data_IF_505809435019
#
_entry.id   IF_505809435019
#
_cell.length_a   1.000
_cell.length_b   1.000
_cell.length_c   1.000
_cell.angle_alpha   90.00
_cell.angle_beta   90.00
_cell.angle_gamma   90.00
#
_symmetry.space_group_name_H-M   'P 1'
#
loop_
_entity.id
_entity.type
_entity.pdbx_description
1 polymer ?
#
# COMPACT_ATOMS: atom_id res chain seq x y z
N UNK A 1 21.55 -3.84 4.79
CA UNK A 1 20.62 -4.59 3.46
C UNK A 1 19.97 -4.26 2.81
N UNK A 2 20.07 -3.59 1.07
CA UNK A 2 18.84 -3.20 0.36
C UNK A 2 17.78 -4.03 1.32
N UNK A 3 16.74 -3.59 0.58
CA UNK A 3 15.28 -4.18 0.45
C UNK A 3 15.27 -5.40 -0.12
N UNK A 4 14.73 -6.64 0.01
CA UNK A 4 14.24 -7.51 -1.13
C UNK A 4 13.23 -7.58 -1.36
N UNK A 5 12.16 -7.25 -2.21
CA UNK A 5 11.01 -7.11 -3.07
C UNK A 5 10.45 -8.46 -3.19
N UNK A 6 11.62 -8.96 -3.83
CA UNK A 6 10.78 -10.73 -4.16
C UNK A 6 10.10 -11.58 -2.91
N UNK A 7 11.52 -11.29 -1.96
CA UNK A 7 11.38 -12.03 -0.36
C UNK A 7 9.49 -11.51 0.24
N UNK A 8 9.70 -9.64 0.36
CA UNK A 8 7.96 -9.50 0.30
C UNK A 8 7.37 -10.22 -0.45
N UNK A 9 7.05 -10.25 -1.59
CA UNK A 9 5.67 -10.76 -2.53
C UNK A 9 6.02 -12.27 -2.02
N UNK A 10 6.55 -13.17 -2.20
CA UNK A 10 6.63 -13.91 -1.54
C UNK A 10 6.16 -14.80 -0.46
N UNK A 11 6.40 -13.68 0.45
CA UNK A 11 5.93 -13.88 1.78
C UNK A 11 3.73 -13.44 2.10
N UNK A 12 3.91 -12.14 1.21
CA UNK A 12 2.53 -11.82 0.77
C UNK A 12 1.46 -13.24 0.35
N UNK A 13 2.37 -14.03 -0.79
CA UNK A 13 1.58 -14.61 -1.97
C UNK A 13 1.22 -16.06 -1.07
N UNK A 14 2.38 -16.04 -0.24
CA UNK A 14 2.34 -17.19 1.04
C UNK A 14 0.79 -17.17 2.18
N UNK A 15 1.20 -15.99 2.73
CA UNK A 15 0.30 -16.15 4.07
C UNK A 15 -1.23 -15.20 3.82
N UNK A 16 -1.12 -14.52 2.74
CA UNK A 16 -2.04 -13.72 2.40
C UNK A 16 -3.28 -14.26 3.25
N UNK A 17 -4.07 -15.49 2.87
CA UNK A 17 -5.44 -16.14 3.23
C UNK A 17 -5.25 -16.85 4.85
N UNK A 18 -4.13 -16.56 5.64
CA UNK A 18 -3.93 -17.88 6.48
C UNK A 18 -2.82 -16.74 7.46
N UNK A 19 -3.31 -16.91 9.14
CA UNK A 19 -1.76 -16.35 10.20
C UNK A 19 -0.66 -16.01 9.92
N UNK A 20 -0.23 -15.03 9.82
CA UNK A 20 1.52 -14.98 9.53
C UNK A 20 2.12 -16.18 9.73
N UNK A 21 4.00 -16.18 9.09
CA UNK A 21 4.88 -17.26 10.04
C UNK A 21 4.74 -17.41 11.60
N UNK A 22 4.37 -16.40 12.29
CA UNK A 22 4.98 -16.18 13.73
C UNK A 22 3.52 -16.89 14.76
N UNK A 23 2.53 -17.66 13.34
CA UNK A 23 1.54 -17.61 14.28
C UNK A 23 0.34 -16.95 14.63
N UNK A 24 0.16 -15.54 14.43
CA UNK A 24 -0.79 -15.04 15.07
C UNK A 24 -1.44 -13.85 14.00
N UNK A 25 -2.95 -13.64 14.81
CA UNK A 25 -3.13 -12.83 13.66
C UNK A 25 -3.58 -11.31 14.87
N UNK A 26 -3.96 -10.66 14.72
CA UNK A 26 -4.33 -9.59 15.48
C UNK A 26 -5.43 -9.30 15.52
N UNK A 27 -6.17 -8.65 16.59
CA UNK A 27 -7.35 -8.08 16.90
C UNK A 27 -6.66 -6.57 17.27
N UNK A 28 -8.04 -5.52 17.63
CA UNK A 28 -7.37 -4.21 17.78
C UNK A 28 -6.17 -4.00 18.83
N UNK A 29 -6.33 -4.68 19.93
CA UNK A 29 -5.55 -4.88 20.98
C UNK A 29 -4.18 -5.65 21.52
N UNK A 30 -4.97 -6.79 20.90
CA UNK A 30 -4.13 -8.10 21.65
C UNK A 30 -4.13 -9.16 20.49
N UNK A 31 -3.23 -10.05 20.09
CA UNK A 31 -2.53 -10.92 19.22
C UNK A 31 -3.75 -12.14 19.74
N UNK A 32 -4.52 -12.96 18.94
CA UNK A 32 -4.99 -14.55 18.53
C UNK A 32 -3.18 -15.68 18.48
N UNK A 33 -3.46 -16.53 19.51
CA UNK A 33 -1.96 -17.27 18.76
C UNK A 33 -2.89 -18.03 18.79
N UNK A 34 -2.71 -18.90 17.36
CA UNK A 34 -3.35 -20.45 16.98
C UNK A 34 -2.76 -21.27 17.81
N UNK A 35 -1.42 -21.14 17.75
CA UNK A 35 -1.21 -22.88 18.78
C UNK A 35 -1.85 -22.70 20.35
N UNK A 36 -1.96 -21.89 20.71
CA UNK A 36 -2.67 -21.47 22.12
C UNK A 36 -4.38 -21.61 22.27
N UNK A 37 -4.93 -21.70 20.94
CA UNK A 37 -6.05 -21.43 20.82
C UNK A 37 -6.54 -22.99 20.18
N UNK A 38 -5.58 -23.76 19.47
CA UNK A 38 -5.46 -25.24 19.40
C UNK A 38 -5.12 -26.17 20.49
N UNK A 39 -4.60 -25.33 21.52
CA UNK A 39 -4.43 -26.28 22.99
C UNK A 39 -5.40 -26.14 23.66
N UNK A 40 -5.74 -24.70 24.10
CA UNK A 40 -7.43 -24.61 24.72
C UNK A 40 -8.14 -25.84 24.45
N UNK A 41 -8.71 -25.99 23.03
CA UNK A 41 -9.67 -26.98 22.46
C UNK A 41 -9.28 -28.23 23.00
N UNK A 42 -8.43 -28.91 22.93
CA UNK A 42 -7.29 -30.34 23.12
C UNK A 42 -7.66 -30.41 21.93
N UNK A 43 -7.27 -29.86 21.02
CA UNK A 43 -6.92 -30.38 19.29
C UNK A 43 -5.08 -30.29 18.86
N UNK A 44 -4.88 -31.20 18.62
CA UNK A 44 -3.70 -31.15 17.83
C UNK A 44 -3.25 -30.04 16.41
N UNK A 45 -2.13 -29.84 17.00
CA UNK A 45 -1.70 -28.93 16.19
C UNK A 45 -0.81 -29.53 14.37
N UNK A 46 -0.68 -30.47 14.81
CA UNK A 46 -0.73 -31.63 13.62
C UNK A 46 -2.04 -31.54 12.57
N UNK A 47 -3.16 -31.58 13.03
CA UNK A 47 -4.30 -31.63 12.44
C UNK A 47 -5.09 -30.28 12.21
N UNK A 48 -4.74 -29.08 12.85
CA UNK A 48 -5.42 -27.92 13.02
C UNK A 48 -4.55 -26.89 12.81
N UNK A 49 -5.20 -25.96 12.07
CA UNK A 49 -4.19 -24.44 11.25
C UNK A 49 -5.37 -23.52 11.53
N UNK A 50 -4.82 -21.97 11.57
CA UNK A 50 -5.62 -20.72 11.44
C UNK A 50 -5.59 -20.68 10.00
N UNK A 51 -7.03 -20.60 9.77
CA UNK A 51 -7.52 -19.55 7.88
C UNK A 51 -7.84 -18.21 8.24
N UNK A 52 -7.94 -17.48 7.37
CA UNK A 52 -9.28 -16.84 6.94
C UNK A 52 -10.12 -16.64 6.54
N UNK A 53 -11.59 -16.98 6.78
CA UNK A 53 -12.82 -17.45 5.93
C UNK A 53 -13.70 -16.24 5.81
N UNK A 54 -14.52 -16.43 4.86
CA UNK A 54 -15.74 -15.54 4.45
C UNK A 54 -16.51 -16.21 4.85
N UNK A 55 -17.38 -15.29 6.05
CA UNK A 55 -19.08 -15.63 6.61
C UNK A 55 -19.94 -14.94 6.10
N UNK A 56 -21.04 -15.15 6.19
CA UNK A 56 -21.88 -14.50 5.93
C UNK A 56 -22.59 -13.91 7.47
N UNK A 57 -22.54 -12.43 7.02
CA UNK A 57 -23.02 -11.82 7.97
C UNK A 57 -23.40 -10.50 7.90
N UNK A 58 -24.49 -9.76 8.16
CA UNK A 58 -24.82 -8.21 7.89
C UNK A 58 -24.42 -7.19 8.03
N UNK A 59 -23.94 -6.62 7.40
CA UNK A 59 -23.53 -5.27 7.46
C UNK A 59 -24.18 -4.26 7.86
N UNK A 60 -23.81 -2.81 8.66
CA UNK A 60 -24.22 -1.83 8.68
C UNK A 60 -25.29 -1.57 7.62
N UNK A 61 -26.57 -1.16 7.54
CA UNK A 61 -27.29 -0.52 6.31
C UNK A 61 -26.65 0.50 5.68
N UNK A 62 -26.62 0.48 4.30
CA UNK A 62 -25.97 1.92 3.78
C UNK A 62 -26.61 3.19 4.61
N UNK A 63 -26.59 4.49 3.78
CA UNK A 63 -27.29 5.49 4.12
C UNK A 63 -28.83 5.36 3.52
N UNK A 64 -29.54 4.53 2.56
CA UNK A 64 -30.23 4.40 2.14
C UNK A 64 -31.07 2.93 3.05
N UNK A 65 -30.86 2.56 3.87
CA UNK A 65 -31.10 1.16 4.91
C UNK A 65 -30.79 0.07 4.29
N UNK A 66 -30.45 -0.31 3.22
CA UNK A 66 -30.31 -1.25 2.48
C UNK A 66 -29.16 -2.35 2.89
N UNK A 67 -29.33 -3.07 3.26
CA UNK A 67 -28.18 -4.80 3.77
C UNK A 67 -27.94 -5.21 3.02
N UNK A 68 -26.55 -5.09 2.20
CA UNK A 68 -26.03 -6.33 1.82
C UNK A 68 -25.11 -6.98 2.02
N UNK A 69 -25.69 -8.41 1.75
CA UNK A 69 -25.19 -9.62 2.52
C UNK A 69 -23.86 -9.64 1.58
N UNK A 70 -22.45 -8.99 2.74
CA UNK A 70 -21.14 -9.74 2.53
C UNK A 70 -20.62 -10.67 3.31
N UNK A 71 -19.78 -11.17 2.22
CA UNK A 71 -18.94 -12.03 2.89
C UNK A 71 -18.04 -11.49 4.07
N UNK A 72 -18.57 -11.22 5.06
CA UNK A 72 -17.90 -10.62 6.23
C UNK A 72 -16.26 -11.47 6.10
N UNK A 73 -15.28 -10.96 6.83
CA UNK A 73 -14.03 -12.45 7.33
C UNK A 73 -13.70 -12.39 9.02
N UNK A 74 -14.03 -13.83 8.76
CA UNK A 74 -13.23 -14.66 10.08
C UNK A 74 -12.10 -14.97 10.44
N UNK A 75 -11.30 -15.18 11.39
CA UNK A 75 -10.53 -15.96 12.01
C UNK A 75 -11.13 -17.30 12.12
N UNK A 76 -10.51 -18.50 11.99
CA UNK A 76 -10.68 -19.69 11.76
C UNK A 76 -9.62 -20.79 12.41
N UNK A 77 -10.42 -21.61 13.41
CA UNK A 77 -9.43 -23.36 13.15
C UNK A 77 -9.86 -23.79 11.76
N UNK A 78 -9.38 -24.59 11.10
CA UNK A 78 -9.64 -25.39 10.30
C UNK A 78 -8.76 -26.81 10.41
N UNK A 79 -9.05 -27.86 9.69
CA UNK A 79 -8.11 -29.16 9.56
C UNK A 79 -7.13 -28.67 8.60
N UNK A 80 -5.91 -29.16 8.74
CA UNK A 80 -4.81 -28.93 7.61
C UNK A 80 -5.15 -29.76 6.46
N UNK A 81 -5.86 -30.61 6.60
CA UNK A 81 -6.12 -31.82 5.23
C UNK A 81 -7.26 -31.04 4.60
N UNK A 82 -7.67 -29.32 5.17
CA UNK A 82 -8.46 -28.81 3.59
C UNK A 82 -7.99 -27.25 3.69
N UNK A 83 -6.48 -27.20 4.02
CA UNK A 83 -5.74 -26.12 3.57
C UNK A 83 -5.18 -26.29 2.02
N UNK A 84 -5.47 -27.01 1.10
CA UNK A 84 -5.30 -26.56 0.12
C UNK A 84 -6.23 -26.52 -0.84
N UNK A 85 -7.58 -26.69 -0.37
CA UNK A 85 -9.00 -25.80 -0.65
C UNK A 85 -9.02 -24.12 -0.53
N UNK A 86 -8.18 -23.40 0.67
CA UNK A 86 -8.54 -21.96 0.80
C UNK A 86 -7.77 -21.33 -0.08
N UNK A 87 -6.81 -21.86 -1.53
CA UNK A 87 -6.94 -20.84 -2.85
C UNK A 87 -8.18 -21.07 -3.67
N UNK A 88 -9.32 -21.91 -3.54
CA UNK A 88 -10.06 -22.27 -4.83
C UNK A 88 -11.82 -21.58 -4.12
N UNK A 89 -11.62 -21.80 -2.47
CA UNK A 89 -12.94 -21.94 -1.69
C UNK A 89 -12.34 -21.70 -0.64
N UNK A 90 -13.10 -20.00 0.16
CA UNK A 90 -13.12 -19.23 1.24
C UNK A 90 -14.17 -19.24 2.41
N UNK A 91 -15.37 -19.83 1.65
CA UNK A 91 -16.23 -19.54 2.39
C UNK A 91 -16.61 -20.45 3.41
N UNK A 92 -16.87 -19.80 4.73
CA UNK A 92 -17.05 -20.83 5.98
C UNK A 92 -17.82 -22.03 5.93
N UNK A 93 -18.52 -22.01 5.42
CA UNK A 93 -20.01 -23.01 4.78
C UNK A 93 -19.40 -24.14 4.30
N UNK A 94 -18.07 -24.66 3.39
CA UNK A 94 -17.25 -25.02 2.65
C UNK A 94 -16.52 -26.03 3.76
N UNK A 95 -15.90 -25.57 4.86
CA UNK A 95 -15.41 -26.16 5.91
C UNK A 95 -16.60 -26.88 6.95
N UNK A 96 -16.92 -27.86 6.74
CA UNK A 96 -17.97 -28.63 8.02
C UNK A 96 -16.44 -28.56 9.34
N UNK A 97 -16.65 -28.27 10.49
CA UNK A 97 -16.10 -28.44 11.61
C UNK A 97 -15.27 -27.37 11.85
N UNK A 98 -15.26 -26.11 11.05
CA UNK A 98 -14.14 -25.12 11.30
C UNK A 98 -15.01 -24.06 12.64
N UNK A 99 -13.90 -23.86 13.55
CA UNK A 99 -13.97 -23.19 14.44
C UNK A 99 -13.84 -21.68 14.48
N UNK A 100 -14.92 -20.77 14.70
CA UNK A 100 -14.44 -19.32 14.77
C UNK A 100 -14.03 -18.67 16.09
N UNK A 101 -12.87 -18.08 15.89
CA UNK A 101 -11.97 -17.39 16.69
C UNK A 101 -12.34 -16.12 16.99
N UNK A 102 -12.45 -15.19 15.78
CA UNK A 102 -12.34 -14.25 15.78
C UNK A 102 -13.39 -13.51 14.76
N UNK A 103 -14.49 -13.19 14.89
CA UNK A 103 -15.46 -12.02 14.14
C UNK A 103 -14.43 -10.90 13.83
N UNK A 104 -15.16 -10.39 12.50
CA UNK A 104 -14.77 -8.38 11.80
C UNK A 104 -15.06 -7.58 12.85
N UNK A 105 -14.41 -6.86 13.17
CA UNK A 105 -14.82 -5.47 14.30
C UNK A 105 -16.02 -4.87 14.07
N UNK A 106 -16.55 -4.45 12.69
CA UNK A 106 -17.91 -3.70 12.56
C UNK A 106 -19.10 -4.08 12.87
N UNK A 107 -19.19 -5.89 13.12
CA UNK A 107 -20.31 -6.61 12.88
C UNK A 107 -21.06 -6.45 14.43
N UNK A 108 -22.18 -5.30 14.16
CA UNK A 108 -23.30 -5.62 15.05
C UNK A 108 -23.82 -6.39 15.33
N UNK A 109 -24.31 -7.69 14.22
CA UNK A 109 -24.56 -8.50 13.87
C UNK A 109 -24.17 -10.03 14.29
N UNK A 110 -22.93 -9.81 14.79
CA UNK A 110 -22.21 -11.06 16.18
C UNK A 110 -22.93 -11.77 16.97
N UNK A 111 -24.00 -10.97 17.88
CA UNK A 111 -25.17 -11.02 18.25
C UNK A 111 -25.74 -12.20 18.08
N UNK A 112 -26.07 -11.74 16.30
CA UNK A 112 -26.94 -13.28 15.84
C UNK A 112 -26.41 -14.48 15.43
N UNK A 113 -25.25 -14.57 15.81
CA UNK A 113 -24.58 -15.50 15.46
C UNK A 113 -24.98 -16.49 16.48
N UNK A 114 -25.34 -17.83 16.12
CA UNK A 114 -25.94 -19.11 16.73
C UNK A 114 -25.08 -19.64 17.92
N UNK A 115 -23.77 -19.23 17.27
CA UNK A 115 -22.60 -19.73 18.09
C UNK A 115 -21.49 -18.23 17.91
N UNK A 116 -21.83 -17.27 19.19
CA UNK A 116 -20.63 -16.21 19.19
C UNK A 116 -18.76 -16.54 19.10
N UNK A 117 -18.09 -16.10 18.34
CA UNK A 117 -16.52 -16.44 18.33
C UNK A 117 -16.25 -15.79 19.84
N UNK A 118 -15.13 -16.27 20.93
CA UNK A 118 -14.39 -15.80 22.00
C UNK A 118 -13.90 -14.57 21.42
N UNK A 119 -13.53 -14.44 20.49
CA UNK A 119 -12.83 -12.96 20.27
C UNK A 119 -13.72 -11.97 19.11
N UNK A 120 -13.80 -10.80 19.39
CA UNK A 120 -14.05 -9.68 17.53
C UNK A 120 -13.07 -8.73 17.68
N UNK A 121 -13.06 -7.70 16.39
CA UNK A 121 -12.37 -7.11 16.15
C UNK A 121 -11.21 -7.36 15.06
N UNK A 122 -10.98 -8.41 14.75
CA UNK A 122 -10.02 -8.91 13.66
C UNK A 122 -9.54 -7.13 12.97
N UNK A 123 -7.96 -7.58 13.11
CA UNK A 123 -7.18 -5.93 13.01
C UNK A 123 -6.12 -6.08 12.57
N UNK A 124 -5.44 -7.34 11.68
CA UNK A 124 -3.98 -7.91 10.99
C UNK A 124 -3.75 -7.15 9.70
N UNK A 125 -4.49 -5.96 9.49
CA UNK A 125 -3.36 -5.72 8.18
C UNK A 125 -1.90 -4.90 8.32
N UNK A 126 -1.66 -4.25 9.02
CA UNK A 126 -0.88 -3.36 9.50
C UNK A 126 0.32 -4.93 10.05
N UNK A 127 0.13 -6.01 10.64
CA UNK A 127 1.04 -6.84 10.96
C UNK A 127 1.14 -7.91 10.49
N UNK A 128 0.31 -7.86 8.92
CA UNK A 128 0.46 -8.66 7.82
C UNK A 128 1.74 -8.21 7.12
N UNK A 129 1.41 -6.66 6.79
CA UNK A 129 2.62 -5.77 6.01
C UNK A 129 3.87 -5.35 6.60
N UNK A 130 3.95 -5.58 7.76
CA UNK A 130 5.17 -5.84 8.37
C UNK A 130 5.79 -7.09 8.49
N UNK A 131 5.27 -7.87 8.86
CA UNK A 131 5.79 -9.30 8.28
C UNK A 131 6.42 -9.76 7.02
N UNK A 132 5.52 -9.08 6.25
CA UNK A 132 6.10 -9.18 5.00
C UNK A 132 7.41 -8.53 4.84
N UNK A 133 7.17 -6.87 5.20
CA UNK A 133 9.03 -6.44 5.00
C UNK A 133 9.55 -6.91 5.96
N UNK A 134 9.56 -7.46 6.75
CA UNK A 134 10.26 -8.45 7.86
C UNK A 134 10.99 -9.79 7.01
N UNK A 135 10.14 -10.09 6.56
CA UNK A 135 10.95 -11.22 5.61
C UNK A 135 11.59 -10.51 4.36
N UNK A 136 11.30 -9.36 3.67
CA UNK A 136 12.36 -8.46 2.86
C UNK A 136 13.07 -7.57 3.15
N UNK A 137 13.78 -8.11 4.64
CA UNK A 137 15.46 -7.71 5.70
C UNK A 137 14.79 -6.39 6.16
N UNK A 138 13.24 -6.11 6.68
CA UNK A 138 13.09 -5.04 7.36
C UNK A 138 12.26 -5.15 8.50
N UNK A 139 12.91 -5.89 9.69
CA UNK A 139 12.22 -6.21 10.63
C UNK A 139 11.95 -5.24 11.29
N UNK A 140 12.61 -4.08 11.77
CA UNK A 140 12.80 -3.02 12.52
C UNK A 140 11.37 -2.14 12.35
N UNK A 141 10.62 -2.67 11.48
CA UNK A 141 9.47 -1.66 10.62
C UNK A 141 8.45 -2.43 11.72
N UNK A 142 8.26 -3.28 12.03
CA UNK A 142 7.42 -4.21 12.73
C UNK A 142 6.26 -3.35 13.97
N UNK A 143 4.94 -3.22 13.38
CA UNK A 143 4.14 -2.93 14.16
C UNK A 143 2.85 -3.33 13.77
N UNK A 144 1.71 -3.23 15.11
CA UNK A 144 0.64 -3.46 14.54
C UNK A 144 -0.61 -2.18 14.16
N UNK A 145 0.30 -0.68 14.09
CA UNK A 145 -0.48 0.14 14.11
C UNK A 145 -0.42 1.06 12.32
N UNK A 146 -1.12 0.88 11.93
CA UNK A 146 -0.97 1.79 10.56
C UNK A 146 -0.01 3.28 10.59
N UNK A 147 -1.15 3.52 11.32
CA UNK A 147 0.08 4.96 11.56
C UNK A 147 1.20 5.06 12.24
N UNK A 148 1.71 4.22 12.74
CA UNK A 148 3.17 4.40 13.43
C UNK A 148 3.48 3.50 11.90
N UNK A 149 3.00 2.39 11.22
CA UNK A 149 3.90 1.82 9.85
C UNK A 149 4.32 3.03 9.13
N UNK A 150 2.67 4.37 8.95
CA UNK A 150 3.13 5.04 8.00
C UNK A 150 3.91 6.09 8.17
N UNK A 151 4.58 6.50 9.23
CA UNK A 151 5.37 7.58 10.14
C UNK A 151 6.80 6.54 9.95
N UNK A 152 6.97 5.33 10.19
CA UNK A 152 8.22 4.51 10.62
C UNK A 152 8.36 4.41 8.52
N UNK A 153 7.71 4.07 7.55
CA UNK A 153 7.99 4.41 6.26
C UNK A 153 8.42 5.63 5.63
N UNK A 154 6.92 6.68 6.08
CA UNK A 154 7.73 7.75 5.22
C UNK A 154 8.91 8.26 6.13
N UNK A 155 9.64 8.21 7.20
CA UNK A 155 10.83 8.58 8.24
C UNK A 155 12.05 7.69 7.03
N UNK A 156 11.80 6.79 6.51
CA UNK A 156 12.86 5.45 6.31
C UNK A 156 13.57 5.91 5.13
N UNK A 157 15.10 6.11 5.33
CA UNK A 157 15.97 6.14 3.83
C UNK A 157 16.22 5.86 2.95
N UNK A 158 15.53 4.70 2.50
CA UNK A 158 15.76 3.57 1.71
C UNK A 158 13.93 3.52 0.83
N UNK A 159 13.05 4.74 1.21
CA UNK A 159 11.73 4.94 1.08
C UNK A 159 11.58 6.06 0.12
N UNK A 160 10.88 6.21 -0.80
CA UNK A 160 9.93 7.90 -1.29
C UNK A 160 8.64 7.18 -0.74
N UNK A 161 7.90 8.63 -0.74
CA UNK A 161 6.86 8.47 -0.33
C UNK A 161 6.37 9.11 -1.48
N UNK A 162 5.75 9.02 -2.61
CA UNK A 162 5.05 9.24 -4.08
C UNK A 162 4.26 9.79 -4.38
N UNK A 163 3.38 9.84 -3.34
CA UNK A 163 2.26 10.42 -2.99
C UNK A 163 1.37 10.38 -1.65
N UNK A 164 1.52 11.43 -0.82
CA UNK A 164 0.66 11.17 0.68
C UNK A 164 -1.07 11.69 0.58
N UNK A 165 -1.49 10.39 0.85
CA UNK A 165 -3.25 11.15 0.84
C UNK A 165 -3.63 11.64 -0.20
N UNK A 166 -3.35 11.02 -1.40
CA UNK A 166 -4.03 11.52 -2.68
C UNK A 166 -5.03 10.71 -2.40
N UNK A 167 -5.82 11.16 -3.77
CA UNK A 167 -6.97 10.68 -4.17
C UNK A 167 -6.63 9.08 -5.50
N UNK A 168 -7.93 8.45 -5.61
CA UNK A 168 -7.67 7.23 -6.09
C UNK A 168 -7.44 7.60 -7.83
N UNK A 169 -7.79 9.04 -8.26
CA UNK A 169 -7.37 8.94 -9.88
C UNK A 169 -5.75 9.59 -9.78
N UNK A 170 -5.39 10.40 -8.94
CA UNK A 170 -3.70 10.77 -8.70
C UNK A 170 -2.81 9.60 -8.72
N UNK A 171 -3.14 8.45 -7.41
CA UNK A 171 -2.60 7.47 -7.15
C UNK A 171 -2.75 6.46 -8.69
N UNK A 172 -3.85 6.22 -9.11
CA UNK A 172 -3.89 5.26 -10.18
C UNK A 172 -2.77 6.00 -11.60
N UNK A 173 -2.94 7.33 -11.92
CA UNK A 173 -1.77 7.79 -12.61
C UNK A 173 -0.23 7.36 -12.17
N UNK A 174 0.00 7.57 -11.05
CA UNK A 174 1.22 7.36 -10.48
C UNK A 174 2.12 5.71 -10.89
N UNK A 175 0.85 5.10 -10.73
CA UNK A 175 0.19 3.16 -10.76
C UNK A 175 0.59 2.87 -12.15
N UNK A 176 -0.06 3.44 -13.38
CA UNK A 176 -0.01 3.86 -15.02
C UNK A 176 1.42 4.04 -15.42
N UNK A 177 2.27 4.68 -14.62
CA UNK A 177 3.31 5.47 -14.94
C UNK A 177 4.15 4.55 -14.55
N UNK A 178 4.23 3.38 -13.81
CA UNK A 178 5.10 2.30 -13.79
C UNK A 178 6.26 3.00 -12.51
N UNK A 179 6.05 3.39 -11.78
CA UNK A 179 6.60 4.17 -10.46
C UNK A 179 6.24 3.49 -9.25
N UNK A 180 5.44 2.62 -9.45
CA UNK A 180 5.39 1.80 -8.23
C UNK A 180 5.72 0.58 -8.62
N UNK A 181 6.00 -0.36 -7.75
CA UNK A 181 6.40 -1.55 -7.85
C UNK A 181 6.67 -2.78 -7.07
N UNK A 182 6.25 -4.03 -7.74
CA UNK A 182 5.65 -5.35 -6.58
C UNK A 182 6.56 -5.10 -4.89
N UNK A 183 5.94 -5.27 -3.77
CA UNK A 183 6.12 -5.20 -2.80
C UNK A 183 6.34 -3.97 -2.11
N UNK A 184 5.96 -2.76 -2.57
CA UNK A 184 5.59 -1.50 -2.17
C UNK A 184 4.67 -1.47 -1.58
N UNK A 185 4.43 -0.31 -0.61
CA UNK A 185 3.13 -0.44 0.08
C UNK A 185 2.19 0.59 -0.01
N UNK A 186 0.46 0.14 0.04
CA UNK A 186 -0.26 1.28 0.21
C UNK A 186 -0.53 1.38 1.13
N UNK A 187 -1.03 2.73 2.04
CA UNK A 187 -1.84 2.87 2.92
C UNK A 187 -3.08 3.89 2.52
N UNK A 188 -4.17 3.31 3.26
CA UNK A 188 -5.27 3.72 2.90
C UNK A 188 -5.94 4.77 4.17
N UNK A 189 -6.41 5.34 4.02
CA UNK A 189 -6.78 6.97 4.85
C UNK A 189 -8.45 7.06 4.73
N UNK A 190 -8.78 7.80 5.53
CA UNK A 190 -10.39 8.53 5.33
C UNK A 190 -10.18 10.12 5.51
N UNK A 191 -9.07 10.71 6.29
CA UNK A 191 -8.21 11.60 6.45
C UNK A 191 -6.94 11.90 6.44
N UNK A 192 -6.10 12.97 6.89
CA UNK A 192 -4.82 12.87 7.12
C UNK A 192 -4.69 12.84 8.41
N UNK A 193 -5.63 12.48 8.90
CA UNK A 193 -5.24 12.01 10.60
C UNK A 193 -5.63 10.53 11.07
N UNK A 194 -6.55 10.06 10.23
CA UNK A 194 -7.82 8.72 10.20
C UNK A 194 -7.41 7.79 8.96
N UNK A 195 -6.07 6.33 9.65
CA UNK A 195 -5.52 6.10 8.76
C UNK A 195 -6.25 4.85 9.11
N UNK A 196 -6.78 3.63 7.62
CA UNK A 196 -7.52 2.42 8.40
C UNK A 196 -7.20 1.18 7.68
N UNK A 197 -6.45 1.30 6.60
CA UNK A 197 -5.79 0.26 5.83
C UNK A 197 -4.55 0.27 5.34
N UNK A 198 -3.52 -0.86 5.30
CA UNK A 198 -2.57 -1.38 4.92
C UNK A 198 -2.14 -2.33 3.78
N UNK A 199 -1.38 -2.44 3.13
CA UNK A 199 -1.48 -3.30 1.97
C UNK A 199 -0.12 -3.39 1.20
N UNK A 200 0.16 -4.98 0.70
CA UNK A 200 1.44 -5.11 -0.23
C UNK A 200 1.23 -4.86 -1.78
N UNK A 201 1.94 -4.04 -2.52
CA UNK A 201 1.71 -3.71 -4.03
C UNK A 201 2.23 -5.53 -4.21
N UNK A 202 1.20 -5.78 -5.69
CA UNK A 202 1.35 -7.16 -6.11
C UNK A 202 1.97 -6.98 -7.90
N UNK A 203 2.19 -5.47 -7.87
CA UNK A 203 2.16 -5.29 -9.28
C UNK A 203 1.01 -5.12 -10.19
N UNK A 204 0.82 -4.79 -11.10
CA UNK A 204 -0.67 -4.60 -12.19
C UNK A 204 -1.77 -3.98 -11.62
N UNK A 205 -2.02 -3.15 -10.64
CA UNK A 205 -2.84 -2.37 -9.76
C UNK A 205 -3.35 -3.55 -8.98
N UNK A 206 -2.52 -4.40 -8.57
CA UNK A 206 -2.84 -5.77 -7.76
C UNK A 206 -2.00 -5.54 -5.85
N UNK A 207 -2.69 -6.00 -5.48
CA UNK A 207 -2.42 -6.27 -3.59
C UNK A 207 -2.71 -7.57 -3.12
N UNK A 208 -1.92 -7.46 -1.71
CA UNK A 208 -2.65 -8.60 -0.62
C UNK A 208 -2.09 -7.77 0.44
N UNK A 209 -3.22 -8.31 1.62
CA UNK A 209 -3.74 -7.83 3.07
C UNK A 209 -4.17 -9.00 3.79
N UNK A 210 -4.23 -8.43 4.80
CA UNK A 210 -5.29 -8.97 5.97
C UNK A 210 -6.12 -8.42 6.09
N UNK A 211 -7.03 -8.53 7.44
CA UNK A 211 -8.81 -8.27 7.67
C UNK A 211 -9.49 -7.37 6.36
N UNK A 212 -10.02 -8.07 5.82
CA UNK A 212 -10.66 -8.60 4.67
C UNK A 212 -9.89 -8.98 3.24
N UNK A 213 -9.33 -10.02 3.55
CA UNK A 213 -8.06 -10.61 3.25
C UNK A 213 -8.10 -11.20 2.00
N UNK A 214 -7.54 -10.42 0.67
CA UNK A 214 -7.59 -10.05 -0.70
C UNK A 214 -6.47 -10.76 -1.51
N UNK A 215 -6.72 -10.86 -2.36
CA UNK A 215 -5.02 -11.30 -3.54
C UNK A 215 -5.72 -11.14 -4.99
N UNK A 216 -4.83 -11.46 -5.65
CA UNK A 216 -5.17 -11.95 -6.97
C UNK A 216 -5.61 -13.55 -7.10
N UNK A 217 -5.49 -13.93 -6.24
CA UNK A 217 -5.90 -15.82 -6.37
C UNK A 217 -7.29 -15.48 -5.62
N UNK A 218 -7.83 -14.74 -5.11
CA UNK A 218 -9.02 -14.80 -4.37
C UNK A 218 -10.09 -13.56 -5.39
N UNK A 219 -10.58 -14.09 -6.03
CA UNK A 219 -11.65 -13.69 -7.36
C UNK A 219 -13.07 -13.56 -6.57
N UNK A 220 -13.21 -13.99 -5.81
CA UNK A 220 -14.62 -13.49 -4.96
C UNK A 220 -14.84 -12.50 -3.97
N UNK A 221 -13.26 -12.03 -3.85
CA UNK A 221 -13.36 -10.60 -3.10
C UNK A 221 -12.59 -9.70 -3.83
N UNK A 222 -12.74 -9.50 -4.88
CA UNK A 222 -12.35 -8.41 -6.33
C UNK A 222 -10.80 -8.70 -6.77
N UNK A 223 -10.25 -9.88 -6.38
CA UNK A 223 -9.16 -10.51 -7.39
C UNK A 223 -7.86 -9.56 -7.06
N UNK A 224 -8.01 -9.00 -5.89
CA UNK A 224 -6.83 -7.99 -5.42
C UNK A 224 -6.59 -7.01 -5.89
N UNK A 225 -7.70 -6.40 -6.55
CA UNK A 225 -7.92 -5.01 -7.38
C UNK A 225 -7.56 -3.89 -6.13
N UNK A 226 -6.68 -2.90 -5.89
CA UNK A 226 -6.24 -1.96 -5.37
C UNK A 226 -7.12 -1.19 -5.17
N UNK A 227 -8.04 -0.16 -6.10
CA UNK A 227 -9.27 0.28 -6.39
C UNK A 227 -10.63 -0.36 -4.93
N UNK A 228 -10.54 -1.75 -5.08
CA UNK A 228 -11.48 -2.47 -4.36
C UNK A 228 -11.21 -1.86 -2.80
N UNK A 229 -10.23 -1.52 -2.51
CA UNK A 229 -9.83 -0.98 -1.32
C UNK A 229 -10.31 0.86 -0.78
N UNK A 230 -10.56 1.48 -2.08
CA UNK A 230 -11.04 2.80 -2.04
C UNK A 230 -12.52 2.85 -1.90
N UNK A 231 -12.77 3.15 -0.74
CA UNK A 231 -14.23 3.16 0.28
C UNK A 231 -14.71 4.86 1.11
N UNK A 232 -15.45 5.20 1.18
CA UNK A 232 -15.72 6.54 2.08
C UNK A 232 -15.18 6.57 3.00
N UNK A 233 -15.01 5.38 3.51
CA UNK A 233 -13.82 5.61 5.15
C UNK A 233 -12.44 5.01 4.33
N UNK A 234 -12.23 5.03 3.17
CA UNK A 234 -11.00 4.67 2.92
C UNK A 234 -10.80 5.38 1.25
N UNK A 235 -11.01 6.89 1.51
CA UNK A 235 -10.98 7.66 0.10
C UNK A 235 -9.65 8.17 -0.36
N UNK A 236 -8.70 8.12 0.57
CA UNK A 236 -7.78 8.67 0.30
C UNK A 236 -5.95 7.58 0.26
N UNK A 237 -5.31 7.85 -0.12
CA UNK A 237 -4.17 6.43 -0.47
C UNK A 237 -2.95 7.34 -0.60
N UNK A 238 -1.67 6.75 0.19
CA UNK A 238 -0.27 6.87 0.92
C UNK A 238 0.32 5.74 -0.40
N UNK A 239 1.39 6.08 -1.11
CA UNK A 239 2.12 5.21 -2.26
C UNK A 239 3.73 5.19 -1.47
N UNK A 240 3.48 3.96 -0.64
CA UNK A 240 5.39 3.72 -0.66
C UNK A 240 6.04 3.32 -1.33
N UNK A 241 6.74 4.13 -1.93
CA UNK A 241 8.05 3.10 -2.96
C UNK A 241 9.46 2.60 -2.29
N UNK A 242 9.91 1.61 -2.24
CA UNK A 242 11.50 1.29 -1.96
C UNK A 242 12.47 1.42 -2.91
N UNK A 243 13.39 2.05 -3.09
CA UNK A 243 14.18 2.50 -3.92
C UNK A 243 15.23 1.59 -3.91
N UNK A 244 15.41 0.07 -3.35
CA UNK A 244 15.84 -0.60 -4.02
C UNK A 244 15.96 -1.23 -5.25
N UNK A 245 16.49 -0.72 -6.17
CA UNK A 245 16.45 -1.28 -7.48
C UNK A 245 16.00 -0.71 -8.93
N UNK A 246 15.73 0.60 -7.81
CA UNK A 246 15.75 1.72 -8.81
C UNK A 246 16.96 2.08 -9.44
N UNK A 247 17.44 1.56 -10.30
CA UNK A 247 18.86 2.20 -11.24
C UNK A 247 18.93 3.44 -11.22
N UNK A 248 19.48 4.09 -10.09
CA UNK A 248 19.74 5.42 -10.37
C UNK A 248 20.69 4.91 -11.69
N UNK A 249 20.28 5.18 -12.58
CA UNK A 249 21.07 4.49 -13.88
C UNK A 249 21.87 5.99 -14.39
N UNK A 250 22.98 6.68 -13.66
CA UNK A 250 23.05 7.39 -14.21
C UNK A 250 22.28 8.53 -14.05
N UNK A 251 21.85 8.92 -13.43
CA UNK A 251 21.39 10.32 -13.12
C UNK A 251 21.95 11.76 -14.56
N UNK A 252 21.65 12.03 -15.10
CA UNK A 252 22.46 12.09 -16.27
C UNK A 252 23.25 13.91 -15.76
N UNK A 253 23.58 14.17 -15.37
CA UNK A 253 24.36 15.29 -14.43
C UNK A 253 23.86 16.42 -15.58
N UNK A 254 23.34 16.69 -16.45
CA UNK A 254 22.77 17.23 -17.34
C UNK A 254 21.16 17.63 -16.64
N UNK A 255 20.46 17.20 -16.06
CA UNK A 255 19.63 16.88 -15.16
C UNK A 255 19.60 17.68 -13.65
N UNK A 256 20.67 17.31 -12.84
CA UNK A 256 21.26 17.99 -12.10
C UNK A 256 21.29 19.54 -11.69
N UNK A 257 20.33 20.08 -10.48
CA UNK A 257 20.77 21.73 -10.23
C UNK A 257 19.32 22.14 -10.35
N UNK A 258 19.46 23.54 -11.38
CA UNK A 258 18.30 24.15 -10.99
C UNK A 258 17.85 24.15 -12.30
N UNK A 259 16.10 24.22 -12.39
CA UNK A 259 15.60 24.25 -13.65
C UNK A 259 14.34 25.58 -13.45
N UNK A 260 13.75 25.98 -14.39
CA UNK A 260 12.87 26.91 -14.52
C UNK A 260 11.65 26.84 -15.24
N UNK A 261 10.38 25.84 -15.03
CA UNK A 261 9.10 25.36 -15.17
C UNK A 261 8.12 26.51 -15.37
N UNK A 262 7.76 26.59 -16.49
CA UNK A 262 6.69 27.35 -16.93
C UNK A 262 5.50 26.50 -16.82
N UNK A 263 4.39 27.06 -16.11
CA UNK A 263 2.80 26.62 -15.98
C UNK A 263 2.34 27.35 -15.89
N UNK A 264 1.04 26.97 -16.63
CA UNK A 264 -0.19 28.14 -16.63
C UNK A 264 -0.01 29.52 -16.55
N UNK A 265 1.15 29.80 -17.21
CA UNK A 265 1.56 31.39 -17.01
C UNK A 265 2.82 31.82 -15.77
N UNK A 266 3.02 31.27 -15.17
CA UNK A 266 3.72 31.37 -14.28
C UNK A 266 4.53 30.40 -13.79
N UNK A 267 5.97 30.78 -13.85
CA UNK A 267 7.31 30.42 -13.44
C UNK A 267 7.71 29.93 -12.14
N UNK A 268 8.17 28.23 -11.69
CA UNK A 268 8.19 27.82 -11.07
C UNK A 268 9.79 27.44 -11.07
N UNK A 269 10.58 27.55 -9.84
CA UNK A 269 11.78 26.86 -9.62
C UNK A 269 12.13 25.48 -8.90
N UNK A 270 12.81 24.75 -9.83
CA UNK A 270 12.56 23.06 -9.32
C UNK A 270 14.47 23.03 -9.36
N UNK A 271 14.62 22.42 -8.20
CA UNK A 271 16.09 21.70 -8.21
C UNK A 271 16.26 20.55 -7.86
N UNK A 272 16.78 19.68 -9.16
CA UNK A 272 16.53 18.16 -9.17
C UNK A 272 18.43 17.86 -8.17
N UNK A 273 17.63 17.16 -7.05
CA UNK A 273 19.54 16.57 -6.52
C UNK A 273 19.50 15.02 -7.11
N UNK A 274 20.29 14.37 -5.75
CA UNK A 274 20.86 13.66 -5.97
C UNK A 274 19.95 12.44 -5.33
N UNK A 275 19.69 11.08 -5.98
CA UNK A 275 18.92 10.30 -5.30
C UNK A 275 17.12 10.17 -5.35
N UNK A 276 17.28 10.66 -6.78
CA UNK A 276 15.89 10.71 -7.47
C UNK A 276 14.62 12.31 -7.00
N UNK A 277 15.51 12.96 -5.85
CA UNK A 277 14.80 13.64 -5.16
C UNK A 277 14.76 15.52 -5.77
N UNK A 278 13.56 16.01 -5.74
CA UNK A 278 13.10 16.83 -6.73
C UNK A 278 12.78 17.87 -5.49
N UNK A 279 12.94 19.45 -5.90
CA UNK A 279 12.18 20.13 -4.75
C UNK A 279 11.43 21.65 -5.82
N UNK A 280 10.53 22.49 -5.34
CA UNK A 280 9.90 23.79 -5.87
C UNK A 280 9.87 24.85 -5.17
N UNK A 281 10.39 26.03 -5.92
CA UNK A 281 9.91 27.20 -5.23
C UNK A 281 9.07 28.36 -6.27
N UNK A 282 8.48 28.84 -5.63
CA UNK A 282 7.75 30.20 -6.29
C UNK A 282 8.08 31.28 -6.37
N UNK A 283 9.27 31.34 -5.71
CA UNK A 283 10.65 32.35 -5.68
C UNK A 283 11.55 32.06 -6.42
N UNK A 284 12.37 32.85 -6.95
CA UNK A 284 13.39 32.64 -7.89
C UNK A 284 14.80 32.74 -6.52
N UNK A 285 15.77 31.41 -6.92
CA UNK A 285 16.90 31.24 -6.01
C UNK A 285 17.75 32.20 -6.16
N UNK A 286 18.30 32.95 -4.88
CA UNK A 286 19.51 33.65 -4.98
C UNK A 286 20.78 33.06 -5.12
N UNK A 287 20.48 31.78 -5.30
CA UNK A 287 21.54 30.86 -5.43
C UNK A 287 21.55 29.38 -5.97
N UNK A 288 22.43 28.92 -7.24
CA UNK A 288 22.12 27.96 -7.97
C UNK A 288 23.39 26.99 -7.57
N UNK A 289 23.98 26.69 -6.76
CA UNK A 289 24.57 26.04 -6.33
C UNK A 289 24.25 24.94 -5.27
N UNK A 290 23.08 25.28 -4.65
CA UNK A 290 22.51 24.52 -3.06
C UNK A 290 21.06 24.43 -3.56
N UNK A 291 20.60 23.02 -2.47
CA UNK A 291 18.84 22.89 -2.77
C UNK A 291 18.38 24.37 -2.16
N UNK A 292 17.33 24.34 -2.56
CA UNK A 292 16.31 25.58 -1.92
C UNK A 292 16.16 25.08 -0.04
N UNK A 293 16.57 26.64 0.45
CA UNK A 293 16.56 26.44 2.37
C UNK A 293 14.82 26.29 2.52
N UNK A 294 14.06 26.99 2.03
CA UNK A 294 12.54 26.30 1.84
C UNK A 294 12.20 26.34 0.42
N UNK A 295 10.97 24.64 0.45
CA UNK A 295 10.42 24.57 -0.97
C UNK A 295 9.03 24.68 -0.56
N UNK A 296 8.68 24.87 -1.11
CA UNK A 296 6.63 24.99 -1.78
C UNK A 296 6.53 24.19 -2.06
N UNK A 297 7.12 22.84 -2.32
CA UNK A 297 7.22 21.56 -2.41
C UNK A 297 8.10 20.51 -2.91
N UNK A 298 7.70 19.50 -2.70
CA UNK A 298 8.78 18.30 -2.48
C UNK A 298 8.52 16.56 -3.10
N UNK A 299 9.28 16.27 -3.90
CA UNK A 299 8.95 15.02 -4.49
C UNK A 299 9.78 14.30 -4.98
N UNK A 300 9.77 13.07 -5.88
CA UNK A 300 10.72 12.30 -6.28
C UNK A 300 10.72 11.97 -7.85
N UNK A 301 11.38 11.85 -8.31
CA UNK A 301 11.82 11.76 -9.93
C UNK A 301 12.83 10.57 -10.70
N UNK A 302 11.86 10.44 -11.22
CA UNK A 302 12.34 8.66 -12.28
C UNK A 302 13.24 9.29 -13.57
N UNK A 303 13.89 8.96 -13.98
CA UNK A 303 14.73 9.11 -15.16
C UNK A 303 14.23 7.92 -16.13
N UNK A 304 13.85 7.48 -17.38
CA UNK A 304 13.79 6.61 -18.06
C UNK A 304 14.49 6.69 -19.65
N UNK A 305 14.24 6.02 -20.39
CA UNK A 305 15.12 6.01 -21.59
C UNK A 305 14.36 7.43 -22.88
N UNK A 306 13.07 7.76 -22.28
CA UNK A 306 11.88 8.95 -22.97
C UNK A 306 11.96 9.99 -22.10
N UNK A 307 12.34 10.38 -21.32
CA UNK A 307 12.15 11.12 -20.43
C UNK A 307 12.05 11.17 -18.92
N UNK A 308 11.65 11.85 -17.64
CA UNK A 308 11.87 11.99 -16.32
C UNK A 308 9.96 12.15 -16.04
N UNK A 309 9.85 11.29 -14.89
CA UNK A 309 8.54 11.62 -14.27
C UNK A 309 8.83 12.23 -13.05
N UNK A 310 7.96 12.75 -12.39
CA UNK A 310 8.18 13.05 -11.30
C UNK A 310 6.96 12.83 -10.50
N UNK A 311 6.42 12.26 -9.29
CA UNK A 311 6.07 12.13 -8.67
C UNK A 311 6.11 13.00 -6.86
N UNK A 312 4.98 14.24 -7.26
CA UNK A 312 4.78 15.05 -6.30
C UNK A 312 4.24 14.88 -4.73
N UNK A 313 4.75 14.59 -3.55
CA UNK A 313 4.58 13.60 -2.42
C UNK A 313 3.24 14.61 -2.24
N UNK A 314 3.09 16.27 -1.86
CA UNK A 314 1.83 16.22 -1.18
C UNK A 314 0.95 16.46 -2.26
N UNK A 315 0.32 16.56 -3.19
CA UNK A 315 -0.57 16.88 -4.11
C UNK A 315 -0.71 15.37 -4.66
N UNK A 316 0.11 14.83 -5.01
CA UNK A 316 0.11 13.40 -5.74
C UNK A 316 0.19 13.65 -7.02
N UNK A 317 0.40 15.04 -7.30
CA UNK A 317 0.62 15.08 -8.72
C UNK A 317 1.43 14.28 -9.26
N UNK A 318 1.26 13.85 -10.48
CA UNK A 318 2.57 13.22 -11.56
C UNK A 318 2.88 14.54 -12.74
N UNK A 319 4.14 15.06 -13.18
CA UNK A 319 4.63 15.07 -14.37
C UNK A 319 5.21 14.09 -15.15
N UNK A 320 5.55 14.35 -16.33
CA UNK A 320 6.25 13.84 -17.37
C UNK A 320 6.72 14.42 -18.40
N UNK A 321 8.05 14.56 -18.61
CA UNK A 321 8.99 15.61 -19.23
C UNK A 321 9.42 14.40 -20.58
N UNK A 322 8.84 15.06 -21.70
CA UNK A 322 10.18 14.33 -22.92
C UNK A 322 11.22 15.06 -22.69
N UNK A 323 12.72 14.03 -22.94
CA UNK A 323 13.30 14.57 -23.77
C UNK A 323 13.57 13.85 -25.19
N UNK A 324 13.01 14.79 -25.97
CA UNK A 324 13.29 14.33 -27.50
C UNK A 324 14.89 14.69 -27.78
N UNK A 325 15.31 13.87 -28.18
CA UNK A 325 16.78 13.27 -29.13
C UNK A 325 17.03 14.64 -29.72
N UNK A 326 16.69 15.73 -29.94
CA UNK A 326 16.38 17.13 -29.89
C UNK A 326 16.48 18.41 -29.43
N UNK A 327 16.07 17.73 -28.28
CA UNK A 327 16.60 18.66 -27.15
C UNK A 327 17.62 19.29 -26.26
N UNK A 328 18.25 20.18 -26.66
CA UNK A 328 19.77 20.70 -26.33
C UNK A 328 19.37 20.54 -24.73
N UNK A 329 20.78 19.66 -23.68
CA UNK A 329 20.75 19.51 -22.00
C UNK A 329 20.14 20.43 -21.54
N UNK A 330 19.56 21.75 -22.09
CA UNK A 330 19.13 23.04 -21.04
C UNK A 330 17.46 23.02 -21.27
N UNK A 331 16.64 22.29 -21.85
CA UNK A 331 15.23 22.68 -22.06
C UNK A 331 14.68 20.91 -22.04
N UNK A 332 13.41 20.83 -21.64
CA UNK A 332 12.17 19.94 -21.47
C UNK A 332 11.31 20.27 -22.20
N UNK A 333 10.39 19.76 -22.39
CA UNK A 333 8.55 19.89 -22.62
C UNK A 333 8.22 18.21 -21.69
N UNK A 334 6.90 18.98 -21.40
CA UNK A 334 6.31 17.93 -20.87
C UNK A 334 4.75 18.09 -19.87
N UNK A 335 4.11 17.33 -19.40
CA UNK A 335 2.25 17.56 -19.04
C UNK A 335 2.59 17.48 -17.63
N UNK A 336 1.63 18.50 -17.09
CA UNK A 336 1.30 18.07 -15.75
C UNK A 336 -0.42 17.42 -15.73
N UNK A 337 -0.44 15.65 -15.42
CA UNK A 337 -1.07 15.43 -14.32
C UNK A 337 -1.55 14.97 -15.97
N UNK A 338 -0.73 14.70 -16.84
CA UNK A 338 -1.18 14.03 -18.67
C UNK A 338 -1.29 15.02 -19.29
N UNK A 339 -2.10 16.33 -18.98
CA UNK A 339 -3.16 17.06 -19.85
C UNK A 339 -2.40 18.48 -19.75
N UNK A 340 -1.94 18.92 -18.74
CA UNK A 340 -1.31 20.59 -18.92
C UNK A 340 0.01 21.02 -19.49
N UNK A 341 0.56 21.56 -20.44
CA UNK A 341 1.11 21.75 -20.84
C UNK A 341 2.47 22.17 -19.76
N UNK A 342 4.30 21.77 -19.83
CA UNK A 342 5.05 22.23 -19.19
C UNK A 342 5.87 22.65 -19.86
N UNK A 343 6.83 23.15 -19.62
CA UNK A 343 8.29 24.09 -20.33
C UNK A 343 9.46 24.29 -19.09
N UNK A 344 10.46 23.47 -19.41
CA UNK A 344 11.51 23.49 -18.44
C UNK A 344 12.81 24.17 -19.23
N UNK A 345 13.67 24.72 -18.32
CA UNK A 345 14.90 25.37 -19.36
C UNK A 345 15.93 25.29 -17.68
N UNK A 346 17.22 24.83 -18.55
CA UNK A 346 18.24 24.70 -16.99
C UNK A 346 18.42 26.28 -16.87
N UNK A 347 18.99 26.63 -15.16
CA UNK A 347 18.80 27.76 -14.80
C UNK A 347 20.85 27.85 -14.97
#
# INVERSE_FOLDING_TARGET
MAIDRSAIVSYANTYWYQPCKDGKAWLANEPVIIANEISKRKLSSADWTGAFLGYDGQSKPDTAGTRTRWLLEGLYLIKRSDAGKLLSDRKASSYPGAIMLASWYDNRSDDSLTNPPPYNGLNDCAHFVTECLAAGGAPGLRTVSVPNLLNSLTAHSETKTLAKFTNQANAQRIMDAGLLKEGDVLIFSKTVNKHGHSTIYLGGGKMAMHTYANHPNCPERGGGVWTGSMTAEHNLVTLIHWDAGDTYGTASDSLLGYWSVLWRGKVYYYYFGKGGRVSYSKTKPGNLKSPPNTADGRGYWFESTFGIDIAWTATGSLEQFIRPTMFTSNAMAGTWNGSEPLVATRL
#
